data_IF_532898857031
#
_entry.id   IF_532898857031
#
_cell.length_a   1.000
_cell.length_b   1.000
_cell.length_c   1.000
_cell.angle_alpha   90.00
_cell.angle_beta   90.00
_cell.angle_gamma   90.00
#
_symmetry.space_group_name_H-M   'P 1'
#
loop_
_entity.id
_entity.type
_entity.pdbx_description
1 polymer ?
#
# COMPACT_ATOMS: atom_id res chain seq x y z
N UNK A 1 -10.94 -6.66 24.99
CA UNK A 1 -11.46 -7.74 23.81
C UNK A 1 -10.13 -8.18 23.13
N UNK A 2 -10.06 -9.45 23.24
CA UNK A 2 -8.35 -9.90 22.42
C UNK A 2 -9.18 -10.28 20.95
N UNK A 3 -9.20 -9.37 20.09
CA UNK A 3 -9.58 -9.52 18.94
C UNK A 3 -8.22 -10.48 18.34
N UNK A 4 -8.34 -11.94 18.10
CA UNK A 4 -7.29 -12.30 17.38
C UNK A 4 -6.96 -12.03 16.15
N UNK A 5 -5.83 -11.66 15.93
CA UNK A 5 -4.80 -11.51 15.11
C UNK A 5 -3.90 -12.49 13.64
N UNK A 6 -4.37 -12.39 12.61
CA UNK A 6 -3.65 -13.59 12.07
C UNK A 6 -2.35 -13.33 11.58
N UNK A 7 -1.44 -13.38 11.50
CA UNK A 7 -0.16 -13.68 10.77
C UNK A 7 -0.48 -13.66 9.07
N UNK A 8 0.23 -12.82 8.50
CA UNK A 8 0.23 -13.16 6.90
C UNK A 8 1.84 -12.74 6.73
N UNK A 9 2.54 -11.63 7.32
CA UNK A 9 3.70 -12.09 7.20
C UNK A 9 4.47 -11.65 8.65
N UNK A 10 5.56 -12.25 8.60
CA UNK A 10 6.75 -12.17 9.88
C UNK A 10 8.09 -12.63 9.35
N UNK A 11 8.92 -11.15 9.30
CA UNK A 11 10.26 -11.13 9.14
C UNK A 11 10.76 -10.38 10.12
N UNK A 12 12.45 -10.36 9.84
CA UNK A 12 13.87 -9.57 10.40
C UNK A 12 14.12 -9.17 9.12
N UNK A 13 13.77 -7.80 9.44
CA UNK A 13 14.12 -6.46 8.38
C UNK A 13 15.17 -6.96 7.69
N UNK A 14 15.97 -7.01 6.56
CA UNK A 14 16.86 -7.16 6.10
C UNK A 14 17.34 -7.19 4.41
N UNK A 15 17.74 -7.20 3.70
CA UNK A 15 18.55 -7.25 2.59
C UNK A 15 17.07 -8.07 1.01
N UNK A 16 17.01 -9.35 1.98
CA UNK A 16 16.49 -10.42 1.52
C UNK A 16 14.86 -10.64 1.70
N UNK A 17 14.74 -9.90 3.26
CA UNK A 17 13.34 -9.60 3.85
C UNK A 17 12.47 -8.70 4.04
N UNK A 18 12.27 -8.11 3.43
CA UNK A 18 11.36 -6.47 2.90
C UNK A 18 10.29 -6.03 2.54
N UNK A 19 9.52 -5.25 2.65
CA UNK A 19 8.41 -4.68 1.76
C UNK A 19 8.32 -5.21 0.45
N UNK A 20 9.42 -4.95 -0.35
CA UNK A 20 9.75 -5.32 -1.34
C UNK A 20 9.29 -7.33 -2.08
N UNK A 21 9.57 -8.37 -1.02
CA UNK A 21 9.56 -9.55 -0.56
C UNK A 21 7.81 -9.84 -0.62
N UNK A 22 7.27 -8.93 0.12
CA UNK A 22 5.95 -8.97 0.06
C UNK A 22 5.14 -8.92 -0.47
N UNK A 23 5.40 -7.14 -1.35
CA UNK A 23 5.18 -7.02 -2.85
C UNK A 23 5.39 -7.94 -3.96
N UNK A 24 5.85 -8.75 -4.16
CA UNK A 24 6.58 -9.49 -5.32
C UNK A 24 5.63 -10.59 -5.16
N UNK A 25 5.08 -11.22 -4.07
CA UNK A 25 3.84 -12.22 -3.32
C UNK A 25 2.95 -11.89 -3.73
N UNK A 26 2.12 -10.68 -3.13
CA UNK A 26 1.44 -9.94 -3.85
C UNK A 26 0.86 -9.87 -5.42
N UNK A 27 1.66 -9.73 -6.09
CA UNK A 27 1.81 -9.92 -7.36
C UNK A 27 1.19 -10.90 -7.86
N UNK A 28 2.50 -11.71 -7.56
CA UNK A 28 2.46 -13.17 -7.95
C UNK A 28 1.07 -14.12 -7.69
N UNK A 29 0.85 -13.66 -6.56
CA UNK A 29 -0.32 -14.30 -6.43
C UNK A 29 -1.74 -13.70 -6.95
N UNK A 30 -1.74 -12.68 -7.06
CA UNK A 30 -2.95 -11.82 -7.75
C UNK A 30 -2.83 -12.16 -9.15
N UNK A 31 -1.67 -12.40 -10.32
CA UNK A 31 -1.51 -12.89 -11.36
C UNK A 31 -1.81 -14.24 -11.68
N UNK A 32 -1.52 -14.78 -10.46
CA UNK A 32 -1.49 -16.24 -10.63
C UNK A 32 -3.71 -16.79 -10.80
N UNK A 33 -3.93 -15.84 -9.66
CA UNK A 33 -5.50 -15.83 -9.38
C UNK A 33 -5.99 -15.35 -11.02
N UNK A 34 -6.01 -13.86 -11.55
CA UNK A 34 -6.51 -13.67 -12.76
C UNK A 34 -6.32 -14.53 -13.61
N UNK A 35 -4.93 -15.14 -13.66
CA UNK A 35 -4.59 -15.98 -15.08
C UNK A 35 -4.92 -17.41 -14.94
N UNK A 36 -5.61 -18.08 -13.92
CA UNK A 36 -5.67 -19.07 -13.54
C UNK A 36 -5.75 -20.62 -14.23
N UNK A 37 -6.49 -20.07 -15.32
CA UNK A 37 -7.32 -20.58 -16.62
C UNK A 37 -6.69 -20.29 -17.70
N UNK A 38 -5.96 -19.64 -17.85
CA UNK A 38 -5.18 -19.80 -19.16
C UNK A 38 -3.82 -20.33 -19.15
N UNK A 39 -3.71 -21.50 -20.50
CA UNK A 39 -2.77 -22.39 -20.32
C UNK A 39 -2.22 -22.09 -21.66
N UNK A 40 -1.23 -22.13 -21.72
CA UNK A 40 -0.04 -22.34 -22.94
C UNK A 40 0.05 -20.63 -23.82
N UNK A 41 -0.39 -19.72 -23.18
CA UNK A 41 -0.21 -18.56 -23.56
C UNK A 41 1.27 -17.82 -22.81
N UNK A 42 1.29 -16.88 -23.67
CA UNK A 42 2.40 -15.63 -22.70
C UNK A 42 1.08 -14.02 -22.97
N UNK A 43 1.36 -14.15 -21.91
CA UNK A 43 0.40 -12.67 -21.30
C UNK A 43 1.57 -11.74 -21.36
N UNK A 44 1.00 -10.62 -21.84
CA UNK A 44 1.80 -9.22 -21.56
C UNK A 44 1.32 -8.64 -20.79
N UNK A 45 2.39 -8.57 -19.62
CA UNK A 45 2.14 -7.92 -18.55
C UNK A 45 2.68 -6.18 -18.18
N UNK A 46 1.70 -5.30 -18.22
CA UNK A 46 2.16 -3.66 -17.71
C UNK A 46 1.56 -3.33 -16.89
N UNK A 47 2.13 -2.05 -16.18
CA UNK A 47 1.60 -1.54 -14.42
C UNK A 47 0.10 -1.37 -15.19
N UNK A 48 -0.54 -1.06 -15.82
CA UNK A 48 -2.30 -1.41 -15.60
C UNK A 48 -2.45 -2.71 -15.44
N UNK A 49 -1.87 -3.67 -16.14
CA UNK A 49 -2.68 -5.07 -15.91
C UNK A 49 -2.18 -5.68 -14.63
N UNK A 50 -0.84 -5.16 -14.06
CA UNK A 50 -0.49 -4.89 -12.21
C UNK A 50 -1.82 -4.39 -11.64
N UNK A 51 -1.42 -3.28 -11.52
CA UNK A 51 -2.97 -2.91 -10.63
C UNK A 51 -4.11 -3.50 -10.64
N UNK A 52 -4.47 -3.65 -11.90
CA UNK A 52 -5.62 -4.41 -12.07
C UNK A 52 -5.90 -5.54 -11.69
N UNK A 53 -5.04 -6.67 -11.93
CA UNK A 53 -4.96 -7.45 -10.83
C UNK A 53 -4.67 -8.03 -9.68
N UNK A 54 -4.72 -6.73 -9.26
CA UNK A 54 -4.84 -6.35 -7.54
C UNK A 54 -6.50 -5.85 -6.96
N UNK A 55 -6.92 -4.96 -7.81
CA UNK A 55 -8.14 -4.20 -7.72
C UNK A 55 -9.24 -4.70 -8.61
N UNK A 56 -9.43 -5.27 -9.32
CA UNK A 56 -10.75 -6.35 -9.59
C UNK A 56 -10.85 -7.29 -9.00
N UNK A 57 -10.38 -7.57 -7.70
CA UNK A 57 -10.57 -8.77 -6.67
C UNK A 57 -11.71 -8.30 -5.82
N UNK A 58 -12.46 -8.98 -6.00
CA UNK A 58 -13.62 -8.92 -4.91
C UNK A 58 -13.42 -9.71 -3.59
N UNK A 59 -14.46 -9.65 -2.80
CA UNK A 59 -14.65 -9.99 -1.36
C UNK A 59 -15.26 -11.94 -1.62
N UNK A 60 -15.49 -12.02 -2.87
CA UNK A 60 -15.82 -13.81 -3.01
C UNK A 60 -14.78 -14.30 -3.58
N UNK A 61 -13.53 -13.38 -3.71
CA UNK A 61 -12.51 -14.08 -4.05
C UNK A 61 -11.57 -14.82 -3.23
N UNK A 62 -10.39 -15.77 -3.47
CA UNK A 62 -10.14 -16.56 -2.49
C UNK A 62 -8.49 -16.77 -3.13
N UNK A 63 -7.42 -15.91 -2.43
CA UNK A 63 -6.20 -15.77 -2.95
C UNK A 63 -5.63 -16.38 -2.27
N UNK A 64 -4.50 -16.86 -2.45
CA UNK A 64 -3.31 -18.30 -1.64
C UNK A 64 -2.08 -17.01 -1.46
N UNK A 65 -1.86 -16.50 -0.04
CA UNK A 65 -0.73 -15.60 -0.21
C UNK A 65 0.03 -15.96 0.80
N UNK A 66 1.41 -16.27 0.49
CA UNK A 66 1.83 -16.90 1.31
C UNK A 66 1.36 -18.62 1.38
N UNK A 67 1.09 -18.70 3.23
CA UNK A 67 0.15 -20.25 3.80
C UNK A 67 -0.86 -19.78 4.35
N UNK A 68 -1.64 -18.57 3.67
CA UNK A 68 -3.08 -18.23 4.00
C UNK A 68 -3.74 -18.07 2.66
N UNK A 69 -4.74 -18.45 3.16
CA UNK A 69 -6.15 -18.12 2.04
C UNK A 69 -6.63 -16.65 2.64
N UNK A 70 -6.74 -15.20 2.05
CA UNK A 70 -7.39 -14.34 2.35
C UNK A 70 -8.46 -13.59 0.66
N UNK A 71 -9.29 -13.23 1.53
CA UNK A 71 -10.76 -12.76 0.26
C UNK A 71 -9.70 -11.25 -0.72
N UNK A 72 -9.98 -11.55 -1.77
CA UNK A 72 -9.87 -10.45 -2.79
C UNK A 72 -9.53 -9.23 -2.26
N UNK A 73 -10.81 -8.53 -0.94
CA UNK A 73 -10.91 -7.20 -0.57
C UNK A 73 -8.98 -7.27 0.46
N UNK A 74 -9.23 -8.10 1.09
CA UNK A 74 -8.19 -8.50 2.18
C UNK A 74 -6.91 -8.38 1.20
N UNK A 75 -6.66 -8.44 0.20
CA UNK A 75 -5.59 -8.64 -0.78
C UNK A 75 -4.97 -7.23 -1.17
N UNK A 76 -6.07 -6.52 -1.19
CA UNK A 76 -6.32 -5.09 -2.06
C UNK A 76 -5.79 -3.99 -0.72
N UNK A 77 -6.07 -4.90 1.04
CA UNK A 77 -5.93 -4.01 1.64
C UNK A 77 -4.19 -3.88 2.18
N UNK A 78 -3.91 -5.55 2.24
CA UNK A 78 -2.87 -5.80 2.18
C UNK A 78 -1.99 -5.07 1.35
N UNK A 79 -1.96 -4.88 0.07
CA UNK A 79 -1.15 -4.27 -1.29
C UNK A 79 -1.17 -2.97 -0.92
N UNK A 80 -2.21 -2.29 -0.40
CA UNK A 80 -1.84 -0.97 0.18
C UNK A 80 -1.12 -0.52 0.97
N UNK A 81 -1.48 -1.77 2.18
CA UNK A 81 -0.27 -1.95 4.05
C UNK A 81 0.99 -1.53 3.12
N UNK A 82 1.53 -2.51 2.34
CA UNK A 82 3.09 -2.72 1.77
C UNK A 82 3.55 -1.90 1.16
N UNK A 83 2.92 -0.40 0.50
CA UNK A 83 3.33 0.29 0.19
C UNK A 83 3.77 1.48 1.23
N UNK A 84 2.86 1.73 2.11
CA UNK A 84 3.21 2.56 3.26
C UNK A 84 4.30 1.89 4.19
N UNK A 85 4.39 0.29 4.74
CA UNK A 85 5.39 -0.41 4.92
C UNK A 85 6.89 -0.10 4.59
N UNK A 86 6.66 0.01 3.13
CA UNK A 86 8.39 0.37 2.76
C UNK A 86 8.91 1.53 3.21
N UNK A 87 7.90 2.69 3.17
CA UNK A 87 7.70 4.09 4.23
C UNK A 87 8.45 3.70 5.76
N UNK A 88 7.48 2.61 6.39
CA UNK A 88 8.03 2.20 7.77
C UNK A 88 9.35 1.51 8.15
N UNK A 89 9.75 0.78 7.34
CA UNK A 89 11.03 0.37 7.34
C UNK A 89 12.18 0.86 7.01
N UNK A 90 11.93 2.64 6.22
CA UNK A 90 12.78 3.41 6.43
C UNK A 90 13.78 3.80 7.92
N UNK A 91 11.97 3.74 8.99
CA UNK A 91 12.37 4.42 9.92
C UNK A 91 13.02 3.62 11.25
N UNK A 92 13.01 2.19 10.92
CA UNK A 92 13.31 1.06 11.54
C UNK A 92 14.98 0.42 11.57
N UNK A 93 15.52 0.43 12.13
CA UNK A 93 16.85 -0.66 12.31
C UNK A 93 16.59 -1.61 11.20
N UNK A 94 17.51 -2.23 10.19
CA UNK A 94 17.25 -3.39 8.99
C UNK A 94 17.79 -4.64 10.38
N UNK A 95 17.55 -4.52 11.79
CA UNK A 95 17.49 -5.90 12.70
C UNK A 95 15.86 -5.71 12.76
N UNK A 96 15.27 -5.10 13.09
CA UNK A 96 13.88 -5.20 13.87
C UNK A 96 12.80 -6.01 13.20
N UNK A 97 11.79 -6.52 13.62
CA UNK A 97 11.03 -7.78 13.50
C UNK A 97 9.40 -6.81 13.01
N UNK A 98 9.12 -7.33 11.69
CA UNK A 98 7.99 -6.87 11.39
C UNK A 98 7.28 -7.90 11.37
N UNK A 99 6.03 -7.54 11.58
CA UNK A 99 4.54 -8.29 12.00
C UNK A 99 3.82 -7.98 11.10
N UNK A 100 2.88 -8.46 9.92
CA UNK A 100 2.11 -7.74 9.22
C UNK A 100 0.72 -8.86 9.74
N UNK A 101 -0.18 -8.24 10.22
CA UNK A 101 -1.32 -8.71 10.70
C UNK A 101 -2.98 -8.21 9.88
N UNK A 102 -3.63 -9.06 9.40
CA UNK A 102 -5.36 -8.82 9.35
C UNK A 102 -6.01 -9.29 10.25
N UNK A 103 -6.97 -8.58 11.09
CA UNK A 103 -7.72 -8.85 12.39
C UNK A 103 -8.56 -9.79 11.68
N UNK A 104 -9.23 -10.95 12.78
CA UNK A 104 -9.99 -12.23 12.43
C UNK A 104 -11.41 -11.83 12.35
N UNK A 105 -11.78 -10.30 13.10
CA UNK A 105 -13.02 -9.47 13.41
C UNK A 105 -12.76 -8.47 12.34
N UNK A 106 -14.04 -7.80 11.71
CA UNK A 106 -13.76 -6.42 10.83
C UNK A 106 -14.71 -5.64 11.74
N UNK A 107 -13.92 -5.05 12.95
CA UNK A 107 -14.42 -4.11 14.20
C UNK A 107 -13.55 -2.76 13.62
N UNK A 108 -12.61 -2.48 13.89
CA UNK A 108 -12.17 -1.14 13.52
C UNK A 108 -10.81 -1.14 12.52
N UNK A 109 -9.99 -2.07 12.40
CA UNK A 109 -8.89 -2.32 11.94
C UNK A 109 -9.19 -2.73 11.02
N UNK A 110 -8.58 -2.49 9.23
CA UNK A 110 -8.25 -3.55 8.22
C UNK A 110 -7.38 -4.11 8.19
N UNK A 111 -5.72 -3.55 8.72
CA UNK A 111 -4.59 -4.42 8.80
C UNK A 111 -3.60 -3.89 9.73
N UNK A 112 -2.70 -4.48 10.32
CA UNK A 112 -1.62 -3.61 10.96
C UNK A 112 -0.68 -4.29 10.88
N UNK A 113 0.55 -3.56 10.92
CA UNK A 113 1.85 -3.59 11.59
C UNK A 113 2.58 -3.68 12.82
N UNK A 114 3.29 -4.81 12.98
CA UNK A 114 3.71 -4.53 14.30
C UNK A 114 5.09 -4.73 14.68
N UNK A 115 5.79 -3.54 15.26
CA UNK A 115 7.20 -3.38 14.70
C UNK A 115 8.12 -3.29 16.29
N UNK A 116 9.21 -4.84 16.20
CA UNK A 116 9.97 -4.48 17.80
C UNK A 116 11.41 -4.97 17.65
N UNK A 117 11.88 -3.94 17.84
CA UNK A 117 13.54 -3.74 18.28
C UNK A 117 13.74 -4.92 18.13
N UNK A 118 15.17 -5.23 17.90
CA UNK A 118 15.75 -6.47 18.29
C UNK A 118 15.85 -6.26 19.98
N UNK A 119 16.59 -5.66 20.26
CA UNK A 119 16.76 -6.03 21.86
C UNK A 119 15.45 -6.57 22.34
N UNK A 120 14.32 -6.36 22.44
CA UNK A 120 13.17 -6.73 22.58
C UNK A 120 12.48 -7.72 22.81
N UNK A 121 13.21 -8.39 21.80
CA UNK A 121 12.70 -10.35 20.97
C UNK A 121 12.39 -10.86 21.87
N UNK A 122 11.58 -11.82 21.99
CA UNK A 122 11.26 -13.12 22.80
C UNK A 122 12.76 -13.63 22.55
N UNK A 123 13.02 -14.25 23.47
CA UNK A 123 14.23 -15.70 22.89
C UNK A 123 13.77 -16.72 22.35
N UNK A 124 12.68 -16.88 22.45
CA UNK A 124 11.54 -17.94 21.82
C UNK A 124 10.82 -17.47 20.71
N UNK A 125 10.94 -17.92 19.52
CA UNK A 125 9.57 -17.49 18.84
C UNK A 125 9.02 -18.48 18.16
N UNK A 126 7.44 -18.71 18.30
CA UNK A 126 7.00 -19.29 18.36
C UNK A 126 6.36 -19.23 16.69
N UNK A 127 6.69 -19.76 15.94
CA UNK A 127 6.23 -19.56 14.11
C UNK A 127 4.33 -19.77 14.21
N UNK A 128 4.22 -20.24 15.35
CA UNK A 128 2.22 -20.39 15.06
C UNK A 128 1.23 -19.24 15.52
N UNK A 129 1.83 -18.78 16.72
CA UNK A 129 0.80 -17.53 17.01
C UNK A 129 1.95 -16.36 17.27
N UNK A 130 1.45 -15.08 17.39
CA UNK A 130 1.98 -13.87 17.32
C UNK A 130 2.19 -13.35 18.94
N UNK A 131 3.52 -13.84 19.82
CA UNK A 131 4.02 -13.43 20.45
C UNK A 131 4.56 -12.32 20.59
N UNK A 132 3.56 -10.95 20.70
CA UNK A 132 4.37 -9.80 20.54
C UNK A 132 5.13 -9.62 22.16
N UNK A 133 5.96 -9.23 22.33
CA UNK A 133 6.86 -8.57 23.42
C UNK A 133 5.63 -7.35 24.11
N UNK A 134 6.02 -7.41 25.45
CA UNK A 134 5.42 -6.65 26.36
C UNK A 134 5.90 -5.14 25.24
N UNK A 135 6.89 -4.35 24.93
CA UNK A 135 7.43 -3.34 23.87
C UNK A 135 8.00 -3.94 22.62
N UNK A 136 6.45 -3.15 21.99
CA UNK A 136 6.50 -3.15 20.26
C UNK A 136 5.69 -1.86 19.87
N UNK A 137 5.78 -1.62 18.52
CA UNK A 137 5.50 -0.24 18.07
C UNK A 137 4.29 -0.88 17.29
N UNK A 138 2.93 -0.59 17.80
CA UNK A 138 1.85 -0.78 16.73
C UNK A 138 1.23 -0.02 15.53
N UNK A 139 0.94 -0.36 14.67
CA UNK A 139 0.98 0.82 13.69
C UNK A 139 -1.14 0.21 12.78
N UNK A 140 -1.89 0.61 13.45
CA UNK A 140 -3.21 0.00 12.86
C UNK A 140 -3.71 1.12 11.93
N UNK A 141 -3.96 0.25 10.45
CA UNK A 141 -4.83 0.80 9.67
C UNK A 141 -6.16 0.59 9.26
N UNK A 142 -6.93 1.46 8.82
CA UNK A 142 -7.95 1.79 8.26
C UNK A 142 -7.71 2.29 6.76
N UNK A 143 -7.91 1.07 5.85
CA UNK A 143 -7.43 1.18 4.32
C UNK A 143 -8.94 1.48 3.54
N UNK A 144 -9.04 2.63 2.61
CA UNK A 144 -9.74 3.07 1.83
C UNK A 144 -9.27 3.09 0.24
N UNK A 145 -10.27 3.25 -0.29
CA UNK A 145 -10.06 3.52 -2.22
C UNK A 145 -10.84 4.83 -2.19
N UNK A 146 -10.13 6.16 -2.79
CA UNK A 146 -10.67 6.88 -3.67
C UNK A 146 -10.56 6.61 -5.35
N UNK A 147 -11.54 6.54 -5.89
CA UNK A 147 -11.70 6.25 -7.22
C UNK A 147 -13.42 6.46 -7.63
N UNK A 148 -13.37 6.73 -8.74
CA UNK A 148 -14.37 6.86 -9.49
C UNK A 148 -14.90 5.57 -10.39
N UNK A 149 -15.60 5.07 -10.02
CA UNK A 149 -15.66 3.82 -10.80
C UNK A 149 -16.70 3.51 -12.22
N UNK A 150 -17.48 4.93 -11.91
CA UNK A 150 -18.08 5.04 -13.79
C UNK A 150 -17.38 5.86 -14.63
N UNK A 151 -16.08 6.26 -14.26
CA UNK A 151 -15.40 7.38 -14.96
C UNK A 151 -14.58 5.84 -15.49
N UNK A 152 -13.98 5.07 -14.55
CA UNK A 152 -12.80 4.38 -15.03
C UNK A 152 -13.46 3.05 -15.58
N UNK A 153 -15.06 2.87 -15.72
CA UNK A 153 -15.82 2.37 -16.95
C UNK A 153 -16.01 2.90 -18.45
N UNK A 154 -16.35 3.99 -18.73
CA UNK A 154 -17.07 4.85 -19.49
C UNK A 154 -15.83 5.50 -20.03
N UNK A 155 -14.69 5.83 -19.69
CA UNK A 155 -13.75 7.08 -20.36
C UNK A 155 -12.34 5.98 -21.14
N UNK A 156 -12.25 6.07 -22.30
CA UNK A 156 -11.19 5.42 -23.02
C UNK A 156 -9.59 6.24 -23.14
N UNK A 157 -9.77 7.69 -22.36
CA UNK A 157 -8.79 8.15 -22.25
C UNK A 157 -9.52 8.98 -21.08
N UNK A 158 -8.78 8.28 -19.44
CA UNK A 158 -8.31 9.10 -18.13
C UNK A 158 -7.86 10.51 -18.11
N UNK A 159 -8.47 11.22 -18.10
CA UNK A 159 -7.63 12.39 -17.69
C UNK A 159 -8.22 13.29 -16.26
N UNK A 160 -6.95 13.63 -16.17
CA UNK A 160 -6.00 14.00 -14.57
C UNK A 160 -7.62 15.48 -14.31
N UNK A 161 -7.95 14.79 -13.13
CA UNK A 161 -9.07 15.03 -12.14
C UNK A 161 -8.60 16.25 -10.92
N UNK A 162 -9.43 17.72 -10.60
CA UNK A 162 -9.11 17.81 -9.00
C UNK A 162 -9.17 16.89 -8.31
N UNK A 163 -8.99 16.75 -6.86
CA UNK A 163 -9.42 16.42 -5.63
C UNK A 163 -10.64 16.46 -5.41
N UNK A 164 -11.66 15.87 -5.18
CA UNK A 164 -13.27 16.28 -4.51
C UNK A 164 -12.84 15.59 -3.03
N UNK A 165 -12.32 16.63 -2.43
CA UNK A 165 -12.46 16.48 -0.71
C UNK A 165 -13.89 16.80 0.06
N UNK A 166 -14.37 16.66 -0.27
CA UNK A 166 -16.10 16.05 -0.18
C UNK A 166 -16.28 14.81 0.09
N UNK A 167 -15.66 13.99 -0.91
CA UNK A 167 -15.76 12.47 -1.47
C UNK A 167 -14.51 12.11 -0.38
N UNK A 168 -13.43 12.85 -0.02
CA UNK A 168 -12.21 12.01 0.53
C UNK A 168 -12.95 12.43 1.93
N UNK A 169 -13.46 13.26 2.82
CA UNK A 169 -13.87 13.33 3.68
C UNK A 169 -15.47 12.12 4.04
N UNK A 170 -16.16 12.21 3.10
CA UNK A 170 -17.27 10.93 3.16
C UNK A 170 -16.23 9.34 3.35
N UNK A 171 -14.90 9.25 2.59
CA UNK A 171 -14.63 7.79 2.91
C UNK A 171 -13.77 6.97 3.94
N UNK A 172 -12.90 9.10 4.46
CA UNK A 172 -12.83 8.74 5.57
C UNK A 172 -12.67 8.72 7.06
N UNK A 173 -13.56 8.96 7.00
CA UNK A 173 -14.91 8.79 8.26
C UNK A 173 -13.86 9.71 9.80
N UNK A 174 -14.72 8.71 10.90
CA UNK A 174 -14.11 9.23 12.01
C UNK A 174 -13.17 7.69 12.88
N UNK A 175 -12.46 7.64 11.96
CA UNK A 175 -11.36 6.80 12.58
C UNK A 175 -10.61 7.11 13.45
N UNK A 176 -9.80 6.41 14.81
CA UNK A 176 -9.02 6.84 15.37
C UNK A 176 -8.12 6.35 14.94
N UNK A 177 -7.60 5.43 14.36
CA UNK A 177 -6.68 4.74 13.86
C UNK A 177 -5.89 5.14 12.47
N UNK A 178 -5.20 5.15 12.15
CA UNK A 178 -4.29 5.69 10.88
C UNK A 178 -4.84 5.31 9.81
N UNK A 179 -5.28 6.29 8.56
CA UNK A 179 -6.23 5.79 7.68
C UNK A 179 -5.26 6.02 6.34
N UNK A 180 -4.97 4.71 5.49
CA UNK A 180 -4.47 4.86 3.85
C UNK A 180 -5.48 5.15 3.14
N UNK A 181 -5.65 6.28 2.34
CA UNK A 181 -6.55 6.36 1.55
C UNK A 181 -5.57 6.28 -0.08
N UNK A 182 -5.97 5.16 -0.87
CA UNK A 182 -5.04 4.97 -2.00
C UNK A 182 -5.86 6.02 -3.27
N UNK A 183 -5.49 6.47 -3.49
CA UNK A 183 -5.95 7.37 -5.20
C UNK A 183 -5.65 6.58 -6.15
N UNK A 184 -6.52 5.65 -6.39
CA UNK A 184 -6.43 4.65 -7.94
C UNK A 184 -6.66 5.33 -8.97
N UNK A 185 -7.31 6.69 -9.34
CA UNK A 185 -7.39 7.71 -10.52
C UNK A 185 -6.29 8.49 -10.16
N UNK A 186 -6.31 9.11 -11.78
CA UNK A 186 -5.39 9.93 -11.78
C UNK A 186 -6.04 11.47 -11.46
N UNK A 187 -5.22 11.83 -10.04
CA UNK A 187 -5.68 13.39 -9.78
C UNK A 187 -4.46 14.09 -9.67
N UNK A 188 -5.24 15.51 -9.60
CA UNK A 188 -4.45 16.77 -9.62
C UNK A 188 -4.45 16.95 -8.16
N UNK A 189 -3.59 17.40 -7.41
CA UNK A 189 -2.96 18.16 -6.12
C UNK A 189 -2.66 18.88 -6.13
N UNK A 190 -3.61 19.88 -5.38
CA UNK A 190 -3.08 21.50 -4.77
C UNK A 190 -2.73 20.87 -2.93
N UNK A 191 -1.42 21.55 -2.58
CA UNK A 191 -1.69 21.37 -0.86
C UNK A 191 -2.38 22.24 -0.14
N UNK A 192 -2.83 23.55 -0.63
CA UNK A 192 -3.85 24.46 -0.29
C UNK A 192 -5.20 23.84 -0.16
N UNK A 193 -5.80 23.12 -1.20
CA UNK A 193 -7.10 22.47 -1.34
C UNK A 193 -7.08 20.95 -0.11
N UNK A 194 -6.07 20.38 0.10
CA UNK A 194 -6.10 19.63 1.08
C UNK A 194 -5.52 20.10 3.05
N UNK A 195 -5.17 21.31 2.57
CA UNK A 195 -4.66 21.78 3.99
C UNK A 195 -6.13 21.72 5.10
N UNK A 196 -7.38 22.04 4.59
CA UNK A 196 -8.20 21.69 5.89
C UNK A 196 -8.20 20.39 5.72
N UNK A 197 -8.74 19.31 5.04
CA UNK A 197 -8.76 17.88 4.98
C UNK A 197 -7.70 17.65 6.12
N UNK A 198 -6.18 17.76 5.78
CA UNK A 198 -5.66 17.08 6.42
C UNK A 198 -5.68 17.97 8.17
N UNK A 199 -5.88 19.02 8.78
CA UNK A 199 -6.31 19.73 9.54
C UNK A 199 -7.00 18.94 10.57
N UNK A 200 -8.60 18.63 9.75
CA UNK A 200 -9.54 17.74 10.19
C UNK A 200 -9.21 16.44 10.57
N UNK A 201 -8.00 15.92 9.59
CA UNK A 201 -7.80 14.32 9.50
C UNK A 201 -6.35 14.33 9.98
N UNK A 202 -5.88 14.42 11.00
CA UNK A 202 -4.50 14.46 11.08
C UNK A 202 -3.62 12.94 11.19
N UNK A 203 -4.59 11.62 11.74
CA UNK A 203 -4.49 10.47 11.10
C UNK A 203 -4.46 9.80 9.45
N UNK A 204 -4.55 10.62 8.70
CA UNK A 204 -4.82 10.47 6.96
C UNK A 204 -3.82 10.85 6.78
N UNK A 205 -3.35 9.97 5.37
CA UNK A 205 -2.37 9.68 4.64
C UNK A 205 -2.86 9.17 3.41
N UNK A 206 -3.15 10.10 2.06
CA UNK A 206 -2.97 9.79 0.69
C UNK A 206 -1.60 9.06 0.60
N UNK A 207 -2.29 8.21 -0.65
CA UNK A 207 -1.14 7.22 -1.67
C UNK A 207 -1.53 7.34 -2.72
N UNK A 208 -0.46 7.80 -3.49
CA UNK A 208 -0.74 7.99 -5.07
C UNK A 208 -0.16 7.22 -5.69
N UNK A 209 -0.56 6.40 -7.14
CA UNK A 209 0.40 6.25 -8.23
C UNK A 209 0.69 7.22 -8.84
N UNK A 210 2.05 7.84 -9.16
CA UNK A 210 2.41 8.91 -9.61
C UNK A 210 2.44 8.63 -11.54
N UNK A 211 1.42 8.95 -12.07
CA UNK A 211 1.91 8.58 -13.84
C UNK A 211 3.40 9.48 -13.68
N UNK A 212 4.10 9.12 -14.49
CA UNK A 212 5.35 9.99 -15.33
C UNK A 212 5.55 11.54 -15.16
N UNK A 213 4.25 12.18 -15.25
CA UNK A 213 4.59 13.67 -15.70
C UNK A 213 3.39 14.36 -14.54
N UNK A 214 3.68 15.25 -14.03
CA UNK A 214 3.30 16.23 -13.21
C UNK A 214 2.58 16.19 -12.08
N UNK A 215 3.30 15.50 -10.90
CA UNK A 215 3.13 15.85 -9.50
C UNK A 215 4.02 17.48 -9.28
N UNK A 216 3.44 18.29 -9.02
CA UNK A 216 3.86 19.79 -9.08
C UNK A 216 3.65 19.58 -7.38
N UNK A 217 4.82 19.34 -6.73
CA UNK A 217 4.90 19.69 -5.12
C UNK A 217 5.06 21.20 -5.54
N UNK A 218 4.94 22.09 -4.36
CA UNK A 218 4.85 23.10 -3.72
C UNK A 218 5.19 23.11 -2.58
N UNK A 219 7.06 23.22 -1.73
CA UNK A 219 6.84 22.81 -0.52
C UNK A 219 6.51 24.19 0.60
N UNK A 220 6.10 23.96 1.71
CA UNK A 220 6.31 25.34 2.65
C UNK A 220 7.55 25.20 3.05
N UNK A 221 7.79 27.12 2.87
CA UNK A 221 9.10 27.51 2.54
C UNK A 221 10.02 27.00 1.26
N UNK A 222 9.58 27.09 0.57
CA UNK A 222 10.04 27.49 -1.20
C UNK A 222 10.35 29.07 -1.60
N UNK A 223 11.40 29.61 -1.48
CA UNK A 223 12.00 30.95 -1.58
C UNK A 223 10.91 31.50 -2.35
N UNK A 224 10.21 31.00 -3.65
CA UNK A 224 9.67 31.36 -4.91
C UNK A 224 8.66 30.83 -5.29
N UNK A 225 8.00 29.71 -4.03
CA UNK A 225 6.37 29.36 -4.62
C UNK A 225 6.53 28.24 -5.86
N UNK A 226 7.94 28.13 -6.46
CA UNK A 226 8.22 27.36 -7.54
C UNK A 226 8.03 26.01 -7.09
N UNK A 227 7.16 24.87 -8.22
CA UNK A 227 7.17 23.35 -8.22
C UNK A 227 8.49 22.77 -8.20
N UNK A 228 8.88 21.71 -7.06
CA UNK A 228 9.84 20.95 -7.09
C UNK A 228 8.72 19.66 -7.71
N UNK A 229 9.49 19.05 -8.81
CA UNK A 229 9.09 17.93 -9.88
C UNK A 229 9.76 16.92 -9.09
N UNK A 230 8.80 16.37 -8.28
CA UNK A 230 9.62 14.59 -7.96
C UNK A 230 10.02 13.75 -9.26
N UNK A 231 11.11 13.62 -9.07
CA UNK A 231 11.86 12.42 -9.58
C UNK A 231 11.70 11.15 -9.36
N UNK A 232 11.08 10.46 -10.32
CA UNK A 232 10.26 8.99 -10.30
C UNK A 232 11.54 8.32 -11.10
N UNK A 233 11.91 6.98 -10.84
CA UNK A 233 12.37 5.67 -11.40
C UNK A 233 11.64 5.01 -12.33
N UNK A 234 11.81 5.43 -14.13
CA UNK A 234 10.85 4.51 -15.17
C UNK A 234 11.14 3.56 -14.86
N UNK A 235 11.79 2.75 -14.30
CA UNK A 235 11.63 1.26 -14.27
C UNK A 235 11.55 0.75 -13.09
N UNK A 236 10.33 1.22 -12.32
CA UNK A 236 9.98 1.07 -10.90
C UNK A 236 8.88 1.54 -11.26
N UNK A 237 7.90 0.60 -9.79
CA UNK A 237 6.58 1.11 -9.90
C UNK A 237 6.57 1.85 -8.85
N UNK A 238 6.34 3.23 -8.75
CA UNK A 238 6.48 4.18 -7.64
C UNK A 238 5.12 4.43 -7.13
N UNK A 239 5.51 5.46 -5.69
CA UNK A 239 4.01 5.60 -5.45
C UNK A 239 4.04 6.98 -4.52
N UNK A 240 3.72 7.73 -4.19
CA UNK A 240 3.64 8.72 -3.29
C UNK A 240 3.23 9.02 -2.35
N UNK A 241 3.51 8.55 -0.80
CA UNK A 241 2.91 8.84 0.60
C UNK A 241 2.82 10.63 0.72
N UNK A 242 2.04 10.95 1.07
CA UNK A 242 1.16 12.73 1.53
C UNK A 242 0.99 12.16 2.59
N UNK A 243 1.40 13.19 3.70
CA UNK A 243 1.28 13.46 4.79
C UNK A 243 0.46 14.49 5.22
N UNK A 244 0.05 14.57 6.50
CA UNK A 244 -0.84 15.50 7.47
C UNK A 244 -0.47 17.08 7.16
N UNK A 245 1.07 17.08 7.30
CA UNK A 245 2.08 17.91 7.50
C UNK A 245 2.18 18.45 6.03
N UNK A 246 1.40 18.33 5.15
CA UNK A 246 1.75 18.28 3.78
C UNK A 246 3.14 18.09 3.31
N UNK A 247 3.97 17.31 3.92
CA UNK A 247 4.85 16.62 3.29
C UNK A 247 4.78 15.15 2.35
N UNK A 248 5.72 14.63 1.74
CA UNK A 248 5.77 13.70 0.93
C UNK A 248 7.17 12.59 1.09
N UNK A 249 6.74 11.15 0.94
CA UNK A 249 7.66 10.35 0.51
C UNK A 249 7.59 9.26 -0.25
N UNK A 250 8.43 9.44 -1.64
CA UNK A 250 8.40 8.18 -2.33
C UNK A 250 9.15 7.21 -1.95
N UNK A 251 8.27 6.31 -2.72
CA UNK A 251 8.61 4.67 -1.88
C UNK A 251 8.20 3.90 -3.99
N UNK A 252 9.64 3.13 -3.99
CA UNK A 252 9.41 2.55 -5.44
C UNK A 252 10.16 1.25 -5.13
N UNK A 253 8.75 0.04 -5.62
CA UNK A 253 9.62 -1.15 -6.25
C UNK A 253 10.08 -1.49 -7.58
N UNK A 254 10.86 -2.44 -7.42
CA UNK A 254 11.13 -3.12 -8.55
C UNK A 254 9.92 -3.98 -9.54
N UNK A 255 9.58 -4.19 -10.49
CA UNK A 255 9.39 -5.55 -11.10
C UNK A 255 8.57 -6.18 -10.24
N UNK A 256 7.82 -6.92 -10.13
CA UNK A 256 7.69 -8.25 -9.55
C UNK A 256 8.88 -9.16 -10.47
N UNK A 257 10.09 -9.83 -9.78
CA UNK A 257 11.56 -10.60 -9.96
C UNK A 257 10.59 -11.94 -10.78
N UNK A 258 9.27 -12.63 -10.55
CA UNK A 258 8.82 -13.19 -10.95
C UNK A 258 8.79 -12.91 -12.76
N UNK A 259 7.92 -11.46 -13.64
CA UNK A 259 7.97 -11.36 -14.24
C UNK A 259 9.30 -11.02 -15.65
N UNK A 260 10.12 -10.91 -14.83
CA UNK A 260 11.86 -10.64 -15.29
C UNK A 260 12.08 -11.57 -16.19
N UNK A 261 12.25 -12.29 -15.70
CA UNK A 261 12.74 -14.08 -17.04
C UNK A 261 12.04 -13.89 -18.33
N UNK A 262 12.84 -13.48 -18.87
CA UNK A 262 13.13 -13.47 -20.64
C UNK A 262 13.57 -14.93 -20.18
N UNK A 263 12.20 -15.63 -20.89
CA UNK A 263 13.11 -16.91 -21.63
C UNK A 263 13.90 -16.36 -22.99
N UNK A 264 15.16 -16.25 -22.79
CA UNK A 264 15.90 -15.93 -24.07
C UNK A 264 14.97 -17.39 -25.39
N UNK A 265 14.38 -17.17 -26.44
CA UNK A 265 14.42 -17.77 -27.42
C UNK A 265 15.71 -17.80 -27.92
#
# INVERSE_FOLDING_TARGET
MHTSWKIIFHYQLNPQTNSQAIYDEIFKSALAYKFRNLSGFAIPVNDQTLTDSIFNLTGHDRVKIANKIINGQKVKELFITTIFLKFLESKFSKLSFFSVVLPENESSVDTAVMVTKPENLPKEVNKTQLKLPKEHYPYYFQIKEYVDFKRLQSDNLLACQPIDVTKLNKITGIYSENTLVFMRDFMQYSSDDLKKFFTNHPNCYLIAHPDQSQITFIPKGSKDGLPQKVKFDSNKHNYLIIFADQTFSSVSFNSPKSLLKRRSF
#
